data_IF_413349159775
#
_entry.id   IF_413349159775
#
_cell.length_a   1.000
_cell.length_b   1.000
_cell.length_c   1.000
_cell.angle_alpha   90.00
_cell.angle_beta   90.00
_cell.angle_gamma   90.00
#
_symmetry.space_group_name_H-M   'P 1'
#
loop_
_entity.id
_entity.type
_entity.pdbx_description
1 polymer ?
#
# COMPACT_ATOMS: atom_id res chain seq x y z
N UNK A 1 -23.09 4.15 2.22
CA UNK A 1 -23.91 3.44 1.22
C UNK A 1 -22.95 3.66 0.09
N UNK A 2 -21.69 3.58 0.06
CA UNK A 2 -21.13 4.17 -1.64
C UNK A 2 -21.29 3.18 -2.69
N UNK A 3 -22.37 3.59 -3.97
CA UNK A 3 -22.88 2.91 -4.88
C UNK A 3 -21.20 2.47 -5.64
N UNK A 4 -20.71 1.27 -5.84
CA UNK A 4 -19.39 1.35 -6.15
C UNK A 4 -20.14 1.58 -8.04
N UNK A 5 -19.32 2.91 -7.88
CA UNK A 5 -19.11 3.14 -9.26
C UNK A 5 -18.05 2.29 -10.79
N UNK A 6 -18.74 1.02 -10.96
CA UNK A 6 -17.92 0.64 -12.24
C UNK A 6 -17.73 1.47 -13.13
N UNK A 7 -16.40 1.64 -13.11
CA UNK A 7 -16.53 3.09 -14.59
C UNK A 7 -16.98 2.60 -15.67
N UNK A 8 -17.51 3.20 -16.50
CA UNK A 8 -18.14 2.83 -17.92
C UNK A 8 -17.45 2.40 -18.46
N UNK A 9 -16.62 2.62 -18.73
CA UNK A 9 -15.24 2.22 -19.72
C UNK A 9 -15.16 0.81 -19.31
N UNK A 10 -15.00 0.21 -18.02
CA UNK A 10 -14.56 -1.21 -17.64
C UNK A 10 -15.85 -2.08 -18.14
N UNK A 11 -17.18 -1.25 -18.18
CA UNK A 11 -18.42 -2.00 -18.56
C UNK A 11 -18.41 -2.68 -19.96
N UNK A 12 -17.75 -1.15 -20.85
CA UNK A 12 -18.24 -1.42 -22.34
C UNK A 12 -17.06 -2.29 -22.79
N UNK A 13 -15.42 -2.44 -22.16
CA UNK A 13 -14.88 -3.32 -22.65
C UNK A 13 -14.78 -4.47 -22.00
N UNK A 14 -15.68 -5.04 -20.80
CA UNK A 14 -15.91 -6.47 -20.86
C UNK A 14 -17.29 -6.83 -21.84
N UNK A 15 -18.40 -6.12 -22.28
CA UNK A 15 -19.34 -5.99 -23.64
C UNK A 15 -18.33 -6.16 -24.27
N UNK A 16 -17.48 -5.47 -25.36
CA UNK A 16 -17.02 -5.69 -26.54
C UNK A 16 -16.06 -6.87 -26.11
N UNK A 17 -15.77 -7.33 -24.85
CA UNK A 17 -14.52 -9.10 -25.27
C UNK A 17 -15.71 -10.07 -25.22
N UNK A 18 -17.06 -9.86 -24.41
CA UNK A 18 -17.72 -10.83 -24.77
C UNK A 18 -18.50 -10.78 -25.78
N UNK A 19 -18.93 -9.37 -26.84
CA UNK A 19 -19.55 -9.32 -27.91
C UNK A 19 -18.23 -10.36 -28.58
N UNK A 20 -17.43 -10.33 -28.88
CA UNK A 20 -16.14 -10.76 -29.77
C UNK A 20 -15.94 -11.92 -29.49
N UNK A 21 -15.63 -12.48 -28.60
CA UNK A 21 -15.81 -13.79 -27.89
C UNK A 21 -17.11 -14.97 -28.10
N UNK A 22 -18.00 -14.48 -28.47
CA UNK A 22 -19.91 -14.97 -28.81
C UNK A 22 -19.71 -14.67 -30.30
N UNK A 23 -19.03 -14.37 -30.79
CA UNK A 23 -19.45 -13.79 -32.38
C UNK A 23 -20.35 -12.69 -31.97
N UNK A 24 -21.14 -12.48 -31.74
CA UNK A 24 -21.88 -11.06 -31.33
C UNK A 24 -22.10 -10.07 -32.55
N UNK A 25 -20.45 -9.66 -32.25
CA UNK A 25 -19.78 -8.51 -33.17
C UNK A 25 -18.39 -8.82 -33.84
N UNK A 26 -19.16 -8.30 -35.47
CA UNK A 26 -17.96 -9.03 -36.43
C UNK A 26 -16.45 -8.43 -35.96
N UNK A 27 -15.54 -9.39 -36.92
CA UNK A 27 -14.21 -9.13 -36.27
C UNK A 27 -13.47 -7.71 -37.13
N UNK A 28 -14.24 -7.12 -38.49
CA UNK A 28 -14.14 -6.08 -38.79
C UNK A 28 -14.57 -4.99 -37.99
N UNK A 29 -15.51 -5.03 -36.76
CA UNK A 29 -16.04 -4.07 -36.23
C UNK A 29 -14.35 -2.57 -35.83
N UNK A 30 -13.89 -3.25 -35.08
CA UNK A 30 -12.48 -2.71 -34.83
C UNK A 30 -12.06 -2.03 -35.80
N UNK A 31 -11.38 -2.47 -37.51
CA UNK A 31 -10.69 -1.85 -38.13
C UNK A 31 -12.11 -0.89 -38.89
N UNK A 32 -13.44 -1.12 -38.90
CA UNK A 32 -14.42 0.27 -39.32
C UNK A 32 -14.44 1.10 -38.11
N UNK A 33 -14.22 1.12 -37.08
CA UNK A 33 -13.91 2.19 -35.93
C UNK A 33 -12.82 2.72 -36.15
N UNK A 34 -11.80 2.45 -36.86
CA UNK A 34 -10.70 2.80 -37.15
C UNK A 34 -9.35 2.91 -36.01
N UNK A 35 -9.79 2.16 -35.18
CA UNK A 35 -8.80 1.38 -33.97
C UNK A 35 -8.03 0.46 -34.55
N UNK A 36 -6.70 0.99 -34.49
CA UNK A 36 -5.60 0.16 -35.22
C UNK A 36 -5.44 -1.27 -33.70
N UNK A 37 -5.27 -2.03 -34.20
CA UNK A 37 -4.60 -3.29 -33.34
C UNK A 37 -3.46 -2.86 -32.50
N UNK A 38 -2.71 -1.91 -32.78
CA UNK A 38 -1.57 -1.75 -31.52
C UNK A 38 -2.82 -0.69 -30.30
N UNK A 39 -3.54 0.12 -30.96
CA UNK A 39 -4.54 1.01 -30.03
C UNK A 39 -5.05 -0.21 -29.26
N UNK A 40 -5.64 -1.29 -29.42
CA UNK A 40 -6.27 -2.06 -29.11
C UNK A 40 -6.10 -2.70 -28.06
N UNK A 41 -4.60 -3.29 -28.66
CA UNK A 41 -3.41 -3.78 -27.48
C UNK A 41 -3.05 -3.02 -26.15
N UNK A 42 -2.87 -1.71 -26.31
CA UNK A 42 -2.15 -0.73 -25.17
C UNK A 42 -3.17 -0.63 -24.39
N UNK A 43 -5.02 -0.48 -24.79
CA UNK A 43 -5.90 -0.55 -24.46
C UNK A 43 -5.99 -1.84 -23.23
N UNK A 44 -6.16 -2.82 -24.15
CA UNK A 44 -5.91 -3.97 -23.16
C UNK A 44 -4.93 -4.09 -22.16
N UNK A 45 -3.74 -4.03 -22.46
CA UNK A 45 -2.68 -3.95 -21.65
C UNK A 45 -2.78 -2.52 -20.53
N UNK A 46 -2.97 -1.70 -20.14
CA UNK A 46 -3.79 -0.84 -19.53
C UNK A 46 -4.66 -0.91 -18.52
N UNK A 47 -5.68 -1.69 -19.31
CA UNK A 47 -6.82 -2.53 -18.64
C UNK A 47 -6.17 -3.76 -17.40
N UNK A 48 -5.50 -4.43 -18.22
CA UNK A 48 -4.90 -5.83 -17.06
C UNK A 48 -3.95 -4.77 -15.53
N UNK A 49 -2.96 -3.49 -16.63
CA UNK A 49 -2.86 -3.41 -15.13
C UNK A 49 -3.21 -2.73 -14.19
N UNK A 50 -4.48 -1.98 -14.39
CA UNK A 50 -5.78 -1.38 -13.50
C UNK A 50 -6.03 -2.28 -12.60
N UNK A 51 -6.75 -3.46 -13.50
CA UNK A 51 -7.34 -4.06 -12.50
C UNK A 51 -6.27 -5.03 -11.57
N UNK A 52 -5.23 -5.11 -12.02
CA UNK A 52 -4.03 -5.55 -10.74
C UNK A 52 -3.84 -4.90 -9.90
N UNK A 53 -3.74 -3.60 -10.24
CA UNK A 53 -3.54 -2.70 -8.96
C UNK A 53 -5.21 -2.79 -7.90
N UNK A 54 -5.67 -2.76 -9.12
CA UNK A 54 -6.96 -2.70 -7.67
C UNK A 54 -7.06 -3.90 -7.26
N UNK A 55 -6.44 -5.14 -7.65
CA UNK A 55 -6.81 -6.57 -7.18
C UNK A 55 -5.39 -6.48 -4.97
N UNK A 56 -4.78 -5.99 -5.87
CA UNK A 56 -3.51 -5.62 -4.86
C UNK A 56 -4.04 -4.61 -3.95
N UNK A 57 -4.17 -3.80 -4.13
CA UNK A 57 -4.97 -2.73 -3.25
C UNK A 57 -5.88 -3.11 -2.19
N UNK A 58 -7.22 -4.31 -2.54
CA UNK A 58 -7.64 -5.24 -1.51
C UNK A 58 -7.43 -5.84 -0.64
N UNK A 59 -6.40 -6.39 -1.58
CA UNK A 59 -5.28 -7.19 -0.23
C UNK A 59 -4.44 -6.82 0.79
N UNK A 60 -3.89 -5.90 0.66
CA UNK A 60 -3.08 -5.19 1.43
C UNK A 60 -3.75 -4.61 1.95
N UNK A 61 -5.12 -3.79 2.01
CA UNK A 61 -5.84 -3.53 2.80
C UNK A 61 -6.49 -4.70 4.00
N UNK A 62 -6.67 -5.87 3.52
CA UNK A 62 -6.99 -6.82 4.18
C UNK A 62 -6.07 -7.23 5.54
N UNK A 63 -4.73 -7.26 4.43
CA UNK A 63 -3.85 -7.53 5.34
C UNK A 63 -3.45 -6.23 6.74
N UNK A 64 -2.88 -5.23 6.30
CA UNK A 64 -3.13 -4.30 7.52
C UNK A 64 -4.23 -4.24 8.25
N UNK A 65 -5.49 -4.46 7.92
CA UNK A 65 -6.40 -4.30 8.65
C UNK A 65 -6.37 -5.47 9.99
N UNK A 66 -5.76 -6.52 9.39
CA UNK A 66 -5.29 -8.04 10.33
C UNK A 66 -4.69 -7.59 10.94
N UNK A 67 -3.40 -7.07 10.84
CA UNK A 67 -2.39 -6.74 11.49
C UNK A 67 -2.77 -5.88 12.48
N UNK A 68 -3.21 -4.71 11.96
CA UNK A 68 -3.86 -3.77 13.44
C UNK A 68 -4.91 -4.24 13.92
N UNK A 69 -5.80 -5.25 14.00
CA UNK A 69 -7.02 -5.69 14.65
C UNK A 69 -6.43 -6.61 15.90
N UNK A 70 -4.93 -7.40 15.24
CA UNK A 70 -4.29 -7.86 16.02
C UNK A 70 -3.97 -7.30 17.64
N UNK A 71 -3.88 -5.79 17.83
CA UNK A 71 -3.40 -5.65 18.79
C UNK A 71 -5.23 -4.62 19.67
N UNK A 72 -6.03 -5.07 19.10
CA UNK A 72 -7.46 -4.51 19.31
C UNK A 72 -7.77 -3.36 18.77
N UNK A 73 -8.68 -2.36 19.35
CA UNK A 73 -9.62 -0.90 18.61
C UNK A 73 -8.88 -0.19 19.28
N UNK A 74 -8.26 0.63 18.18
CA UNK A 74 -7.48 1.75 18.27
C UNK A 74 -8.89 3.25 18.75
N UNK A 75 -7.87 3.63 19.85
CA UNK A 75 -8.84 4.74 20.35
C UNK A 75 -8.39 5.97 19.63
N UNK A 76 -7.80 5.92 18.91
CA UNK A 76 -7.06 7.37 17.69
C UNK A 76 -6.72 6.75 16.47
N UNK A 77 -7.12 7.46 15.20
CA UNK A 77 -6.49 6.87 14.23
C UNK A 77 -6.06 8.21 13.22
N UNK A 78 -5.37 8.29 12.75
CA UNK A 78 -4.54 9.73 11.97
C UNK A 78 -3.91 8.91 10.32
N UNK A 79 -4.17 9.12 9.45
CA UNK A 79 -3.59 8.41 8.42
C UNK A 79 -2.85 9.37 7.37
N UNK A 80 -2.57 9.60 6.61
CA UNK A 80 -1.97 10.33 5.88
C UNK A 80 -1.04 9.57 4.15
N UNK A 81 -1.65 10.34 2.97
CA UNK A 81 -1.58 9.40 2.13
C UNK A 81 -0.87 10.45 1.10
N UNK A 82 0.03 9.74 0.49
CA UNK A 82 0.20 10.20 -1.21
C UNK A 82 -0.04 9.06 -1.98
N UNK A 83 -0.45 9.60 -2.90
CA UNK A 83 -1.27 8.04 -3.85
C UNK A 83 -0.98 8.86 -5.59
N UNK A 84 -0.05 7.99 -6.08
CA UNK A 84 0.07 8.28 -7.60
C UNK A 84 -0.45 7.00 -8.76
N UNK A 85 -0.07 7.46 -9.88
CA UNK A 85 -0.49 6.04 -10.60
C UNK A 85 -0.44 4.74 -10.29
N UNK A 86 -0.60 4.13 -9.61
CA UNK A 86 0.27 2.58 -9.23
C UNK A 86 1.16 2.83 -8.02
N UNK A 87 1.72 3.50 -7.52
CA UNK A 87 2.49 3.92 -6.45
C UNK A 87 1.38 4.95 -5.32
N UNK A 88 2.16 4.35 -4.21
CA UNK A 88 1.56 5.02 -2.73
C UNK A 88 2.45 4.71 -1.61
N UNK A 89 2.68 6.12 -1.02
CA UNK A 89 3.22 6.49 0.17
C UNK A 89 2.43 6.57 1.22
N UNK A 90 2.40 5.84 2.61
CA UNK A 90 0.99 6.00 3.74
C UNK A 90 2.07 6.15 5.12
N UNK A 91 1.65 6.97 5.81
CA UNK A 91 2.04 7.27 7.30
C UNK A 91 1.24 7.12 7.76
N UNK A 92 0.67 6.28 9.16
CA UNK A 92 -0.36 6.14 9.94
C UNK A 92 0.38 6.30 11.53
N UNK A 93 -0.71 6.91 12.22
CA UNK A 93 -0.58 6.81 14.22
C UNK A 93 -1.74 6.64 14.48
N UNK A 94 -1.64 5.49 15.36
CA UNK A 94 -3.09 4.52 15.97
C UNK A 94 -2.33 4.98 17.22
N UNK A 95 -3.34 5.17 18.24
CA UNK A 95 -3.10 5.03 19.62
C UNK A 95 -3.98 3.83 19.77
N UNK A 96 -3.15 2.70 21.07
CA UNK A 96 -3.96 1.12 21.57
C UNK A 96 -3.90 1.27 22.69
N UNK A 97 -4.84 2.36 23.88
CA UNK A 97 -4.55 1.60 25.39
C UNK A 97 -4.65 0.74 25.41
N UNK A 98 -4.14 -0.52 26.01
CA UNK A 98 -3.85 -1.39 26.95
C UNK A 98 -3.33 -2.90 25.80
N UNK A 99 -2.98 -2.22 24.58
CA UNK A 99 -2.80 -3.19 23.49
C UNK A 99 -1.25 -3.92 23.96
N UNK A 100 -1.60 -5.43 24.10
CA UNK A 100 -0.24 -6.42 24.29
C UNK A 100 0.61 -6.88 22.77
N UNK A 101 1.40 -5.98 22.38
CA UNK A 101 1.84 -6.31 21.15
C UNK A 101 3.10 -7.78 20.92
N UNK A 102 3.19 -8.36 22.41
CA UNK A 102 3.53 -9.25 22.68
C UNK A 102 3.46 -10.96 22.67
N UNK A 103 1.65 -10.68 22.64
CA UNK A 103 0.82 -11.64 22.29
C UNK A 103 0.04 -11.69 20.88
N UNK A 104 0.70 -11.06 20.25
CA UNK A 104 0.29 -10.53 18.41
C UNK A 104 1.40 -11.77 18.29
N UNK A 105 0.97 -12.74 16.81
CA UNK A 105 1.73 -13.36 16.27
C UNK A 105 2.62 -12.54 15.26
N UNK A 106 2.40 -11.30 14.69
CA UNK A 106 3.13 -10.85 13.79
C UNK A 106 4.31 -10.16 14.42
N UNK A 107 4.05 -9.46 15.71
CA UNK A 107 4.61 -8.28 16.44
C UNK A 107 6.12 -9.13 16.86
N UNK A 108 7.19 -8.74 16.87
CA UNK A 108 8.56 -9.18 17.27
C UNK A 108 8.86 -8.16 18.55
N UNK A 109 9.64 -8.22 19.64
CA UNK A 109 10.36 -7.25 20.48
C UNK A 109 11.35 -6.70 19.39
N UNK A 110 11.66 -5.35 19.95
CA UNK A 110 12.96 -4.75 19.50
C UNK A 110 14.19 -5.29 19.79
N UNK A 111 15.36 -5.71 18.96
CA UNK A 111 16.49 -6.07 19.09
C UNK A 111 17.55 -5.17 18.50
N UNK A 112 18.84 -4.80 18.64
CA UNK A 112 19.98 -4.45 18.36
C UNK A 112 20.04 -4.78 16.91
N UNK A 113 20.15 -5.99 16.52
CA UNK A 113 19.62 -6.30 14.80
C UNK A 113 18.68 -5.91 14.20
N UNK A 114 17.51 -5.90 14.75
CA UNK A 114 15.99 -5.53 13.62
C UNK A 114 15.91 -4.28 13.95
N UNK A 115 16.73 -3.39 14.86
CA UNK A 115 16.33 -1.75 15.09
C UNK A 115 17.28 -1.78 13.66
N UNK A 116 18.24 -1.86 13.53
CA UNK A 116 18.98 -1.44 11.94
C UNK A 116 18.31 -1.40 10.69
N UNK A 117 17.62 -2.66 10.99
CA UNK A 117 16.77 -2.85 9.76
C UNK A 117 15.88 -1.58 9.61
N UNK A 118 15.11 -1.71 10.80
CA UNK A 118 13.48 -0.40 10.56
C UNK A 118 14.52 0.68 10.58
N UNK A 119 15.70 1.44 10.67
CA UNK A 119 16.15 2.08 10.55
C UNK A 119 16.20 2.97 8.93
N UNK A 120 16.97 1.74 8.53
CA UNK A 120 16.76 1.28 6.72
C UNK A 120 15.87 1.71 6.35
N UNK A 121 14.67 1.11 6.70
CA UNK A 121 13.26 1.49 6.41
C UNK A 121 12.81 2.91 6.69
N UNK A 122 12.66 3.42 7.29
CA UNK A 122 12.40 5.05 8.06
C UNK A 122 13.88 5.72 7.18
N UNK A 123 15.12 5.58 6.69
CA UNK A 123 15.87 6.47 5.87
C UNK A 123 15.21 6.34 4.46
N UNK A 124 14.99 5.04 3.78
CA UNK A 124 14.21 5.19 2.66
C UNK A 124 12.51 6.14 2.52
N UNK A 125 11.81 5.94 3.24
CA UNK A 125 10.93 6.49 3.64
C UNK A 125 11.05 8.00 3.80
N UNK A 126 12.00 8.67 4.50
CA UNK A 126 12.08 9.27 4.84
C UNK A 126 12.57 10.28 3.67
N UNK A 127 13.58 9.67 2.78
CA UNK A 127 14.07 10.07 1.52
C UNK A 127 12.74 10.43 0.76
N UNK A 128 11.68 9.69 0.35
CA UNK A 128 10.61 9.92 -0.02
C UNK A 128 9.91 11.23 -0.03
N UNK A 129 9.93 11.30 1.57
CA UNK A 129 9.21 12.59 2.16
C UNK A 129 9.70 13.51 1.67
N UNK A 130 11.06 13.97 1.81
CA UNK A 130 11.86 14.53 1.11
C UNK A 130 11.58 15.07 -0.27
N UNK A 131 11.67 14.17 -1.51
CA UNK A 131 11.38 14.36 -2.18
C UNK A 131 10.13 15.06 -2.96
N UNK A 132 8.92 14.76 -1.73
CA UNK A 132 7.55 15.02 -1.82
C UNK A 132 7.44 16.71 -1.16
N UNK A 133 8.95 17.03 -1.02
CA UNK A 133 8.63 18.73 -0.43
C UNK A 133 8.48 20.13 -1.17
N UNK A 134 8.97 19.44 -2.56
CA UNK A 134 8.77 20.76 -3.39
C UNK A 134 7.37 20.19 -4.80
N UNK A 135 6.92 19.34 -3.99
CA UNK A 135 5.76 19.05 -5.26
C UNK A 135 4.27 19.77 -4.15
N UNK A 136 2.88 19.92 -4.93
CA UNK A 136 1.85 19.68 -4.40
C UNK A 136 1.36 18.53 -3.37
N UNK A 137 1.74 17.03 -4.44
CA UNK A 137 1.21 16.38 -4.60
C UNK A 137 2.21 15.70 -3.20
N UNK A 138 1.33 15.20 -1.93
CA UNK A 138 1.76 14.60 -0.71
C UNK A 138 1.78 15.34 0.20
N UNK A 139 1.24 16.95 -0.04
CA UNK A 139 2.03 17.58 1.18
C UNK A 139 1.08 17.82 2.39
N UNK A 140 -0.16 16.97 2.45
CA UNK A 140 -0.71 16.41 3.72
C UNK A 140 0.09 15.69 4.54
N UNK A 141 0.71 14.49 3.66
CA UNK A 141 1.78 13.58 3.79
C UNK A 141 2.84 13.83 4.71
N UNK A 142 3.74 14.80 3.85
CA UNK A 142 4.99 15.93 4.36
C UNK A 142 4.89 16.36 5.67
N UNK A 143 3.36 17.87 5.88
CA UNK A 143 3.05 18.62 7.09
C UNK A 143 2.93 17.42 7.87
N UNK A 144 2.07 16.56 7.93
CA UNK A 144 2.05 15.78 9.45
C UNK A 144 2.98 14.67 9.56
N UNK A 145 3.60 13.84 8.55
CA UNK A 145 5.11 13.69 9.02
C UNK A 145 5.81 14.03 10.44
N UNK A 146 5.65 13.01 11.16
CA UNK A 146 6.46 12.81 12.31
C UNK A 146 6.50 11.95 13.15
N UNK A 147 7.79 11.56 13.25
CA UNK A 147 8.80 10.25 14.44
C UNK A 147 9.74 10.57 14.66
N UNK A 148 9.59 10.56 15.69
CA UNK A 148 10.93 10.10 16.44
C UNK A 148 12.19 9.20 16.52
N UNK A 149 13.36 8.73 15.92
CA UNK A 149 14.30 7.47 16.28
C UNK A 149 14.48 7.50 17.53
N UNK A 150 14.87 8.22 18.25
CA UNK A 150 15.11 8.48 19.33
C UNK A 150 14.49 7.84 20.52
N UNK A 151 12.88 7.70 20.13
CA UNK A 151 12.07 6.57 20.89
C UNK A 151 11.96 5.45 20.59
N UNK A 152 12.83 4.94 19.49
CA UNK A 152 13.00 3.76 19.66
C UNK A 152 14.00 2.71 20.95
N UNK A 153 13.39 2.05 21.58
CA UNK A 153 14.06 1.17 22.29
C UNK A 153 13.57 -0.22 22.78
N UNK A 154 14.57 -1.30 23.61
CA UNK A 154 13.95 -2.55 23.51
C UNK A 154 12.74 -2.73 23.95
N UNK A 155 11.67 -2.18 24.59
CA UNK A 155 10.66 -2.20 25.11
C UNK A 155 9.43 -2.38 24.38
N UNK A 156 9.79 -1.59 22.58
CA UNK A 156 8.87 -1.96 21.82
C UNK A 156 8.41 -2.96 21.12
N UNK A 157 7.93 -2.78 19.89
CA UNK A 157 7.90 -3.92 19.06
C UNK A 157 7.67 -3.69 17.50
N UNK A 158 8.08 -4.48 16.91
CA UNK A 158 8.10 -4.31 15.36
C UNK A 158 7.27 -5.13 14.31
N UNK A 159 6.86 -5.19 13.34
CA UNK A 159 6.49 -6.43 12.40
C UNK A 159 6.94 -5.50 11.13
N UNK A 160 7.62 -6.21 9.69
CA UNK A 160 8.12 -5.46 8.57
C UNK A 160 7.65 -7.16 8.00
N UNK A 161 6.72 -6.54 6.59
CA UNK A 161 6.12 -7.22 5.54
C UNK A 161 6.12 -6.29 4.14
N UNK A 162 6.16 -7.99 3.36
CA UNK A 162 6.26 -7.35 1.84
C UNK A 162 4.72 -7.26 1.39
N UNK A 163 4.77 -6.96 -0.06
CA UNK A 163 3.35 -6.87 -0.73
C UNK A 163 2.47 -8.11 -0.13
N UNK A 164 3.27 -9.24 0.00
CA UNK A 164 2.00 -10.43 0.24
C UNK A 164 1.98 -10.47 1.91
N UNK A 165 2.42 -9.44 2.27
CA UNK A 165 2.54 -9.75 4.25
C UNK A 165 3.40 -10.35 4.41
N UNK A 166 4.30 -11.13 4.00
CA UNK A 166 5.31 -12.29 4.59
C UNK A 166 6.76 -11.22 5.33
N UNK A 167 7.10 -11.71 5.94
CA UNK A 167 8.42 -11.26 6.41
C UNK A 167 9.61 -11.28 5.19
N UNK A 168 10.21 -9.82 5.11
CA UNK A 168 10.78 -9.70 3.59
C UNK A 168 12.14 -10.49 4.11
N UNK A 169 12.11 -11.03 2.50
CA UNK A 169 13.49 -11.87 2.59
C UNK A 169 14.03 -11.61 1.34
N UNK A 170 15.33 -12.29 1.11
CA UNK A 170 16.43 -12.14 0.15
C UNK A 170 15.55 -12.19 -1.17
N UNK A 171 14.51 -11.25 -1.94
CA UNK A 171 13.83 -11.32 -3.03
C UNK A 171 14.95 -10.56 -4.32
N UNK A 172 14.16 -11.15 -5.56
CA UNK A 172 14.90 -9.90 -6.64
C UNK A 172 14.81 -8.73 -7.19
N UNK A 173 13.55 -7.88 -6.22
CA UNK A 173 13.33 -6.84 -6.01
C UNK A 173 14.00 -5.71 -4.66
N UNK A 174 14.15 -4.42 -5.00
CA UNK A 174 14.96 -4.34 -3.73
C UNK A 174 14.04 -3.91 -2.42
N UNK A 175 14.41 -4.76 -1.33
CA UNK A 175 13.32 -4.32 -0.84
C UNK A 175 12.43 -3.14 -0.08
N UNK A 176 13.30 -2.23 -0.54
CA UNK A 176 12.93 -0.95 -0.62
C UNK A 176 11.58 -0.38 -1.19
N UNK A 177 11.25 -1.51 -2.50
CA UNK A 177 10.31 -0.99 -3.26
C UNK A 177 8.98 -0.93 -2.77
N UNK A 178 8.85 -2.09 -2.24
CA UNK A 178 7.27 -2.30 -1.52
C UNK A 178 7.74 -3.03 0.37
N UNK A 179 7.20 -2.32 0.79
CA UNK A 179 6.91 -2.63 2.53
C UNK A 179 6.18 -1.80 3.11
N UNK A 180 5.53 -2.82 4.04
CA UNK A 180 4.81 -1.96 5.45
C UNK A 180 6.04 -2.91 6.55
N UNK A 181 5.63 -1.14 7.27
CA UNK A 181 6.63 -1.65 8.81
C UNK A 181 5.57 -0.91 9.72
N UNK A 182 5.59 -1.81 10.80
CA UNK A 182 4.38 -1.17 11.70
C UNK A 182 5.35 -1.33 13.49
N UNK A 183 5.23 -0.06 13.50
CA UNK A 183 6.55 -0.15 15.01
C UNK A 183 5.13 0.66 15.86
N UNK A 184 5.64 -0.24 17.03
CA UNK A 184 4.41 -0.35 18.53
C UNK A 184 5.59 0.54 19.38
N UNK A 185 5.56 1.65 19.54
CA UNK A 185 5.82 2.29 20.88
C UNK A 185 5.12 1.93 21.85
N UNK A 186 5.67 1.49 22.83
CA UNK A 186 5.33 0.76 24.43
C UNK A 186 4.70 1.69 25.45
N UNK A 187 6.14 2.48 25.23
CA UNK A 187 5.58 3.98 26.34
C UNK A 187 4.31 4.56 25.69
N UNK A 188 4.24 4.76 24.63
CA UNK A 188 2.84 5.77 24.71
C UNK A 188 1.84 5.40 24.09
N UNK A 189 2.01 3.57 23.87
CA UNK A 189 1.03 2.50 23.42
C UNK A 189 0.56 3.11 21.71
N UNK A 190 1.29 3.48 21.00
CA UNK A 190 1.38 3.81 19.59
C UNK A 190 2.07 3.26 18.61
N UNK A 191 1.17 2.98 18.05
CA UNK A 191 1.35 2.45 16.44
C UNK A 191 1.92 3.15 15.15
N UNK A 192 3.30 3.07 14.89
CA UNK A 192 3.11 3.98 13.71
C UNK A 192 3.31 2.46 12.28
N UNK A 193 2.68 3.50 11.49
CA UNK A 193 2.48 2.42 9.96
C UNK A 193 3.36 3.37 9.02
N UNK A 194 4.26 2.33 8.36
CA UNK A 194 5.00 3.15 7.34
C UNK A 194 4.60 2.16 6.02
N UNK A 195 4.38 2.86 4.68
CA UNK A 195 4.05 2.29 3.73
C UNK A 195 4.36 2.79 2.18
N UNK A 196 5.14 1.98 1.72
CA UNK A 196 6.14 2.41 0.46
C UNK A 196 5.49 1.52 -0.82
N UNK A 197 5.26 1.77 -1.80
CA UNK A 197 4.87 1.22 -2.92
C UNK A 197 5.46 2.06 -4.21
N UNK A 198 6.34 1.64 -4.69
CA UNK A 198 7.08 2.55 -5.88
C UNK A 198 7.28 1.53 -6.74
#
# INVERSE_FOLDING_TARGET
MTKGWVPSVLVIMILMLVGFSTGIFPKTIIDDAGVSDALFKVACGLLVTHLGTLISRKEMAAQWKTVIASLGKAMSVQRYSCAGFGDSTDFGIYTFPGASPGESEYFKPVTAENKTELLGYIDEFEQVIDSLRDGDEGADLVNNYHFSRDDIDGSDYLYISDREGKPIGDGAYSKYDYYNVYFFDSQTTTLYYFHNNI
#
